data_IF_450854177404
#
_entry.id   IF_450854177404
#
_cell.length_a   1.000
_cell.length_b   1.000
_cell.length_c   1.000
_cell.angle_alpha   90.00
_cell.angle_beta   90.00
_cell.angle_gamma   90.00
#
_symmetry.space_group_name_H-M   'P 1'
#
loop_
_entity.id
_entity.type
_entity.pdbx_description
1 polymer ?
#
# COMPACT_ATOMS: atom_id res chain seq x y z
N UNK A 1 34.40 -20.92 18.49
CA UNK A 1 33.17 -21.42 17.87
C UNK A 1 32.15 -20.63 18.43
N UNK A 2 31.62 -19.10 18.02
CA UNK A 2 31.48 -19.30 15.93
C UNK A 2 31.53 -17.50 16.21
N UNK A 3 32.10 -17.53 14.70
CA UNK A 3 32.62 -16.06 14.59
C UNK A 3 31.91 -15.78 14.07
N UNK A 4 30.18 -15.90 13.44
CA UNK A 4 29.32 -15.78 12.58
C UNK A 4 28.40 -14.64 12.81
N UNK A 5 28.65 -13.59 13.88
CA UNK A 5 27.67 -12.70 13.36
C UNK A 5 28.28 -11.32 13.05
N UNK A 6 28.68 -11.27 11.88
CA UNK A 6 28.84 -10.25 10.98
C UNK A 6 27.23 -9.57 10.83
N UNK A 7 27.52 -8.82 11.08
CA UNK A 7 25.92 -7.77 11.01
C UNK A 7 26.15 -7.76 9.46
N UNK A 8 25.98 -7.82 8.83
CA UNK A 8 25.93 -7.54 7.45
C UNK A 8 25.02 -6.41 7.42
N UNK A 9 25.68 -4.87 6.91
CA UNK A 9 24.82 -4.14 7.15
C UNK A 9 23.67 -3.71 5.86
N UNK A 10 22.21 -4.58 5.93
CA UNK A 10 21.89 -4.55 5.03
C UNK A 10 21.13 -3.33 4.78
N UNK A 11 21.60 -2.36 3.94
CA UNK A 11 20.79 -1.56 3.73
C UNK A 11 19.39 -1.39 2.88
N UNK A 12 18.42 -1.26 3.56
CA UNK A 12 17.15 -1.59 2.65
C UNK A 12 17.32 -0.15 1.80
N UNK A 13 17.01 -0.15 0.77
CA UNK A 13 16.62 0.61 -0.21
C UNK A 13 15.00 0.48 -0.84
N UNK A 14 14.45 1.66 -1.56
CA UNK A 14 13.05 1.34 -2.00
C UNK A 14 13.28 2.29 -3.37
N UNK A 15 12.70 1.49 -4.28
CA UNK A 15 12.63 2.14 -6.06
C UNK A 15 11.35 2.15 -6.22
N UNK A 16 11.20 2.90 -7.31
CA UNK A 16 10.41 2.24 -8.52
C UNK A 16 10.64 1.10 -9.40
N UNK A 17 9.76 0.16 -9.63
CA UNK A 17 10.18 -1.30 -10.69
C UNK A 17 10.86 0.12 -12.44
N UNK A 18 11.42 -0.47 -12.93
CA UNK A 18 12.11 -0.67 -14.19
C UNK A 18 10.61 -1.49 -15.16
N UNK A 19 10.66 -0.26 -16.26
CA UNK A 19 9.34 -1.08 -17.20
C UNK A 19 9.33 -2.50 -17.24
N UNK A 20 10.43 -3.12 -17.66
CA UNK A 20 11.34 -4.45 -18.14
C UNK A 20 10.90 -5.08 -16.39
N UNK A 21 10.89 -4.84 -15.85
CA UNK A 21 10.54 -5.38 -14.42
C UNK A 21 9.02 -5.66 -13.61
N UNK A 22 7.99 -5.31 -14.75
CA UNK A 22 6.32 -5.56 -14.57
C UNK A 22 6.21 -6.51 -14.18
N UNK A 23 6.64 -7.71 -15.57
CA UNK A 23 5.95 -9.06 -15.66
C UNK A 23 6.20 -9.47 -14.24
N UNK A 24 7.79 -9.74 -13.88
CA UNK A 24 8.40 -10.22 -12.77
C UNK A 24 7.20 -9.83 -11.13
N UNK A 25 7.17 -8.34 -11.68
CA UNK A 25 6.24 -7.94 -10.43
C UNK A 25 4.82 -8.08 -10.17
N UNK A 26 4.66 -8.22 -11.22
CA UNK A 26 2.74 -9.22 -11.53
C UNK A 26 2.97 -10.40 -10.64
N UNK A 27 3.83 -11.02 -11.48
CA UNK A 27 3.96 -12.90 -11.08
C UNK A 27 4.22 -12.76 -9.43
N UNK A 28 5.55 -11.98 -9.14
CA UNK A 28 5.59 -12.24 -7.99
C UNK A 28 4.31 -11.58 -6.97
N UNK A 29 3.81 -10.77 -6.75
CA UNK A 29 2.89 -10.43 -6.25
C UNK A 29 1.64 -10.94 -6.44
N UNK A 30 1.27 -11.65 -7.29
CA UNK A 30 0.39 -13.23 -7.46
C UNK A 30 0.31 -14.25 -6.67
N UNK A 31 1.86 -14.43 -6.69
CA UNK A 31 1.94 -15.37 -5.91
C UNK A 31 1.80 -15.29 -4.25
N UNK A 32 2.96 -13.91 -4.13
CA UNK A 32 3.64 -14.07 -2.42
C UNK A 32 1.38 -12.96 -1.87
N UNK A 33 0.81 -12.35 -2.64
CA UNK A 33 0.05 -12.38 -2.16
C UNK A 33 -2.00 -12.70 -2.09
N UNK A 34 -2.43 -12.86 -1.14
CA UNK A 34 -4.15 -13.10 -0.71
C UNK A 34 -4.62 -12.55 -1.94
N UNK A 35 -4.59 -11.41 -2.49
CA UNK A 35 -5.36 -10.49 -3.53
C UNK A 35 -5.32 -10.75 -4.56
N UNK A 36 -3.98 -11.27 -4.77
CA UNK A 36 -2.96 -11.63 -6.98
C UNK A 36 -2.50 -10.04 -6.70
N UNK A 37 -2.02 -9.75 -7.99
CA UNK A 37 -1.23 -8.62 -8.84
C UNK A 37 -2.36 -7.08 -8.55
N UNK A 38 -4.14 -7.87 -9.25
CA UNK A 38 -4.53 -6.71 -9.07
C UNK A 38 -4.67 -5.40 -8.75
N UNK A 39 -3.93 -4.14 -9.36
CA UNK A 39 -3.78 -2.83 -9.08
C UNK A 39 -4.69 -2.13 -9.71
N UNK A 40 -4.85 -0.60 -9.50
CA UNK A 40 -6.51 0.14 -10.49
C UNK A 40 -6.17 1.57 -10.56
N UNK A 41 -6.46 2.30 -11.55
CA UNK A 41 -6.01 3.62 -11.58
C UNK A 41 -4.86 4.10 -11.93
N UNK A 42 -4.41 5.34 -11.09
CA UNK A 42 -2.96 5.54 -10.92
C UNK A 42 -1.63 5.21 -10.23
N UNK A 43 -1.33 3.79 -11.11
CA UNK A 43 -0.81 2.61 -10.54
C UNK A 43 0.64 3.08 -10.53
N UNK A 44 1.55 2.66 -9.18
CA UNK A 44 2.73 2.66 -8.77
C UNK A 44 3.18 1.23 -8.24
N UNK A 45 4.33 0.92 -8.42
CA UNK A 45 5.01 -0.05 -8.14
C UNK A 45 6.14 -0.28 -7.73
N UNK A 46 6.42 -0.35 -6.34
CA UNK A 46 7.77 -0.12 -5.59
C UNK A 46 8.01 -1.72 -5.59
N UNK A 47 9.62 -1.74 -5.49
CA UNK A 47 10.17 -2.99 -4.99
C UNK A 47 11.10 -1.94 -3.70
N UNK A 48 11.74 -2.90 -2.39
CA UNK A 48 12.19 -2.83 -1.23
C UNK A 48 13.41 -3.61 -1.72
N UNK A 49 14.63 -3.46 -1.43
CA UNK A 49 15.79 -4.21 -1.95
C UNK A 49 16.74 -4.14 -0.53
N UNK A 50 17.32 -5.29 -0.43
CA UNK A 50 18.65 -5.69 0.29
C UNK A 50 18.93 -6.83 -0.61
N UNK A 51 21.14 -5.93 -0.91
CA UNK A 51 21.63 -6.59 -1.60
C UNK A 51 21.40 -6.46 -3.20
N UNK A 52 20.10 -6.14 -3.60
CA UNK A 52 19.91 -6.13 -5.32
C UNK A 52 18.99 -7.03 -5.04
N UNK A 53 18.17 -7.75 -4.07
CA UNK A 53 17.42 -8.75 -3.92
C UNK A 53 15.74 -8.08 -3.11
N UNK A 54 15.37 -8.54 -3.75
CA UNK A 54 13.19 -7.95 -3.77
C UNK A 54 13.21 -8.64 -2.33
N UNK A 55 12.69 -7.70 -1.19
CA UNK A 55 12.68 -8.18 0.01
C UNK A 55 10.67 -8.12 0.26
N UNK A 56 10.25 -6.93 -0.68
CA UNK A 56 9.11 -6.40 -0.22
C UNK A 56 8.52 -6.00 -1.85
N UNK A 57 6.97 -6.01 -2.31
CA UNK A 57 6.48 -5.33 -3.17
C UNK A 57 5.43 -4.45 -2.55
N UNK A 58 5.03 -3.65 -2.83
CA UNK A 58 4.13 -2.13 -2.30
C UNK A 58 3.59 -1.34 -3.54
N UNK A 59 2.54 -1.73 -4.07
CA UNK A 59 2.09 -1.59 -4.74
C UNK A 59 0.36 -0.46 -4.32
N UNK A 60 0.85 0.78 -5.20
CA UNK A 60 -0.46 2.30 -5.12
C UNK A 60 -1.33 2.32 -5.97
N UNK A 61 -2.28 2.51 -6.29
CA UNK A 61 -3.33 3.38 -7.13
C UNK A 61 -4.46 4.17 -6.70
N UNK A 62 -5.83 4.52 -7.48
CA UNK A 62 -6.11 5.72 -7.36
C UNK A 62 -7.11 4.71 -6.00
N UNK A 63 -7.68 6.17 -5.31
CA UNK A 63 -8.09 6.03 -4.21
C UNK A 63 -9.41 5.27 -4.31
N UNK A 64 -10.01 4.63 -3.10
CA UNK A 64 -11.31 4.21 -3.27
C UNK A 64 -12.63 5.21 -3.34
N UNK A 65 -13.57 4.34 -4.29
CA UNK A 65 -14.70 6.09 -4.85
C UNK A 65 -15.33 6.69 -3.62
N UNK A 66 -15.70 5.35 -2.70
CA UNK A 66 -16.68 5.91 -1.29
C UNK A 66 -16.44 5.29 -0.49
N UNK A 67 -15.88 6.43 0.89
CA UNK A 67 -15.06 5.76 1.99
C UNK A 67 -16.02 6.87 2.91
N UNK A 68 -17.04 6.59 3.42
CA UNK A 68 -17.38 7.43 4.18
C UNK A 68 -17.30 7.97 5.37
N UNK A 69 -16.29 6.89 6.29
CA UNK A 69 -15.21 7.34 7.36
C UNK A 69 -14.09 8.27 7.16
N UNK A 70 -13.36 8.01 5.93
CA UNK A 70 -12.64 9.43 5.68
C UNK A 70 -13.27 10.38 5.13
N UNK A 71 -13.99 10.61 3.94
CA UNK A 71 -14.63 11.36 3.49
C UNK A 71 -15.36 12.33 4.86
N UNK A 72 -15.84 11.80 5.99
CA UNK A 72 -16.44 12.51 7.19
C UNK A 72 -15.53 12.85 7.83
N UNK A 73 -14.56 12.08 7.96
CA UNK A 73 -13.24 12.78 8.68
C UNK A 73 -12.48 14.04 8.16
N UNK A 74 -12.12 14.02 6.76
CA UNK A 74 -11.53 15.08 6.21
C UNK A 74 -12.52 16.38 5.94
N UNK A 75 -14.25 16.46 6.54
CA UNK A 75 -14.78 16.89 6.06
C UNK A 75 -15.43 17.44 4.59
N UNK A 76 -15.34 16.14 3.36
CA UNK A 76 -15.90 16.28 2.23
C UNK A 76 -17.13 16.60 2.25
N UNK A 77 -17.92 17.32 1.68
CA UNK A 77 -19.06 17.21 0.73
C UNK A 77 -18.83 16.03 -0.17
N UNK A 78 -19.94 15.32 -0.99
CA UNK A 78 -20.17 14.97 -2.53
C UNK A 78 -19.38 15.05 -3.23
N UNK A 79 -19.50 16.31 -3.62
CA UNK A 79 -18.60 17.41 -4.28
C UNK A 79 -17.56 17.27 -4.15
N UNK A 80 -16.90 17.75 -3.39
CA UNK A 80 -15.69 17.85 -2.72
C UNK A 80 -14.57 16.51 -3.09
N UNK A 81 -15.16 15.34 -2.46
CA UNK A 81 -14.77 14.00 -2.90
C UNK A 81 -14.64 13.95 -4.37
N UNK A 82 -15.42 14.41 -5.17
CA UNK A 82 -15.52 13.94 -6.65
C UNK A 82 -14.48 14.84 -7.47
N UNK A 83 -13.90 15.89 -6.67
CA UNK A 83 -12.64 16.42 -6.95
C UNK A 83 -11.64 16.62 -6.67
N UNK A 84 -11.07 16.01 -5.23
CA UNK A 84 -10.36 15.54 -4.56
C UNK A 84 -9.54 14.62 -4.60
N UNK A 85 -10.65 13.26 -5.25
CA UNK A 85 -9.86 11.81 -4.84
C UNK A 85 -8.82 11.61 -5.50
N UNK A 86 -8.31 12.40 -6.83
CA UNK A 86 -7.12 12.44 -7.33
C UNK A 86 -5.69 12.82 -6.36
N UNK A 87 -6.30 13.30 -5.49
CA UNK A 87 -4.95 13.85 -4.46
C UNK A 87 -5.10 12.80 -3.45
N UNK A 88 -5.35 11.59 -3.17
CA UNK A 88 -5.41 10.31 -2.41
C UNK A 88 -4.95 9.01 -3.06
N UNK A 89 -3.89 8.49 -2.76
CA UNK A 89 -3.11 7.37 -3.22
C UNK A 89 -3.79 5.94 -2.23
N UNK A 90 -4.21 4.98 -2.62
CA UNK A 90 -4.88 4.09 -2.03
C UNK A 90 -2.98 2.66 -2.23
N UNK A 91 -3.02 2.48 -0.73
CA UNK A 91 -2.08 1.45 -0.80
C UNK A 91 -2.87 0.10 -1.01
N UNK A 92 -2.85 -0.72 -2.64
CA UNK A 92 -3.58 -1.50 -2.58
C UNK A 92 -3.00 -2.95 -2.55
N UNK A 93 -1.71 -3.15 -1.84
CA UNK A 93 -1.08 -4.19 -2.23
C UNK A 93 0.11 -3.36 -1.16
N UNK A 94 0.55 -5.03 -0.52
CA UNK A 94 1.74 -4.59 0.34
C UNK A 94 2.12 -6.17 0.63
N UNK A 95 3.22 -6.65 0.39
CA UNK A 95 3.75 -8.02 1.23
C UNK A 95 5.09 -7.59 1.18
N UNK A 96 5.18 -8.53 2.17
CA UNK A 96 7.04 -8.72 2.60
C UNK A 96 6.95 -10.08 2.06
N UNK A 97 8.29 -10.48 1.16
CA UNK A 97 8.74 -12.21 0.48
C UNK A 97 8.88 -12.63 2.32
N UNK A 98 8.36 -13.64 1.83
CA UNK A 98 8.33 -15.47 3.09
C UNK A 98 9.88 -15.35 3.53
N UNK A 99 10.64 -15.32 2.99
CA UNK A 99 11.89 -15.77 2.94
C UNK A 99 12.69 -14.66 3.24
N UNK A 100 12.59 -13.51 3.54
CA UNK A 100 12.82 -12.03 3.83
C UNK A 100 11.94 -11.47 5.04
N UNK A 101 11.10 -12.42 5.57
CA UNK A 101 10.03 -11.80 7.12
C UNK A 101 11.37 -11.83 7.86
N UNK A 102 11.30 -10.65 8.50
CA UNK A 102 12.15 -9.77 9.46
C UNK A 102 11.28 -8.93 10.29
N UNK A 103 11.56 -8.84 11.74
CA UNK A 103 10.86 -7.53 12.34
C UNK A 103 11.23 -6.11 11.59
N UNK A 104 10.66 -5.35 11.67
CA UNK A 104 9.99 -3.74 11.17
C UNK A 104 10.70 -3.76 9.76
N UNK A 105 10.77 -5.13 8.91
CA UNK A 105 11.19 -4.79 7.48
C UNK A 105 9.77 -4.58 6.54
N UNK A 106 8.31 -4.61 6.85
CA UNK A 106 7.61 -4.40 6.55
C UNK A 106 7.31 -2.25 6.74
N UNK A 107 7.46 -1.97 7.91
CA UNK A 107 7.62 -0.27 8.43
C UNK A 107 8.46 0.03 7.88
N UNK A 108 9.90 -0.17 7.70
CA UNK A 108 10.67 0.51 7.05
C UNK A 108 10.82 0.07 5.82
N UNK A 109 9.99 -0.46 4.86
CA UNK A 109 9.92 -0.37 3.48
C UNK A 109 8.64 0.76 3.09
N UNK A 110 7.71 0.33 4.02
CA UNK A 110 6.55 1.27 4.19
C UNK A 110 7.11 2.71 4.20
N UNK A 111 7.97 3.21 5.29
CA UNK A 111 8.31 4.49 5.23
C UNK A 111 9.44 5.09 4.25
N UNK A 112 9.86 4.07 4.00
CA UNK A 112 11.02 4.45 2.38
C UNK A 112 10.14 5.01 1.24
N UNK A 113 8.97 4.19 1.01
CA UNK A 113 7.91 4.76 -0.30
C UNK A 113 7.36 5.50 0.22
N UNK A 114 6.87 6.03 1.16
CA UNK A 114 6.09 7.22 2.09
C UNK A 114 6.69 8.45 1.67
N UNK A 115 8.03 8.39 1.73
CA UNK A 115 8.84 9.91 1.55
C UNK A 115 9.03 10.11 0.26
N UNK A 116 9.08 9.09 -0.70
CA UNK A 116 9.38 9.29 -2.28
C UNK A 116 7.88 9.47 -3.02
N UNK A 117 6.96 9.03 -2.34
CA UNK A 117 5.17 8.54 -2.89
C UNK A 117 5.31 10.05 -3.34
N UNK A 118 5.00 11.09 -3.28
CA UNK A 118 4.03 12.48 -3.37
C UNK A 118 4.75 12.62 -4.99
N UNK A 119 6.75 12.62 -4.87
CA UNK A 119 7.32 13.35 -5.68
C UNK A 119 7.23 12.37 -6.86
N UNK A 120 7.04 11.19 -6.57
CA UNK A 120 6.92 9.94 -7.49
C UNK A 120 5.67 9.77 -8.49
N UNK A 121 4.73 10.28 -7.56
CA UNK A 121 3.15 10.61 -8.09
C UNK A 121 3.05 11.81 -9.18
N UNK A 122 3.52 12.59 -8.96
CA UNK A 122 4.14 13.82 -9.35
C UNK A 122 4.43 14.11 -10.76
N UNK A 123 5.44 13.53 -11.06
CA UNK A 123 6.46 12.90 -11.62
C UNK A 123 5.53 11.89 -13.00
N UNK A 124 4.76 11.05 -12.42
CA UNK A 124 3.87 9.74 -13.50
C UNK A 124 3.05 10.71 -13.53
N UNK A 125 1.93 11.23 -12.52
CA UNK A 125 0.42 11.24 -13.43
C UNK A 125 0.21 12.91 -13.63
N UNK A 126 0.84 13.87 -12.88
CA UNK A 126 0.88 15.53 -13.22
C UNK A 126 0.46 16.50 -11.76
N UNK A 127 0.05 15.33 -10.60
CA UNK A 127 -0.04 15.97 -9.38
C UNK A 127 0.36 15.18 -7.99
N UNK A 128 0.35 15.90 -7.25
CA UNK A 128 1.05 15.24 -5.85
C UNK A 128 -0.23 14.53 -4.96
N UNK A 129 0.65 13.77 -4.18
CA UNK A 129 -0.56 12.54 -3.11
C UNK A 129 -0.19 13.97 -1.49
N UNK A 130 -1.55 13.47 -1.33
CA UNK A 130 -2.12 14.73 0.12
C UNK A 130 -2.25 13.89 0.61
N UNK A 131 -2.95 12.71 0.66
CA UNK A 131 -3.45 11.23 1.45
C UNK A 131 -3.63 10.26 1.37
N UNK A 132 -2.88 9.48 1.99
CA UNK A 132 -2.71 7.93 1.85
C UNK A 132 -3.68 7.40 2.49
N UNK A 133 -4.22 6.46 1.96
CA UNK A 133 -5.58 5.25 2.36
C UNK A 133 -5.03 3.89 1.96
N UNK A 134 -5.76 3.03 3.39
CA UNK A 134 -5.67 1.31 3.05
C UNK A 134 -6.29 0.55 4.07
N UNK A 135 -6.55 -0.37 3.75
CA UNK A 135 -7.65 -1.45 4.28
C UNK A 135 -7.42 -2.58 4.67
N UNK A 136 -6.97 -2.45 5.78
CA UNK A 136 -6.57 -4.48 6.05
C UNK A 136 -7.62 -4.88 6.79
N UNK A 137 -7.77 -6.34 6.27
CA UNK A 137 -8.55 -7.43 6.42
C UNK A 137 -8.49 -7.95 8.34
N UNK A 138 -8.70 -7.42 9.04
CA UNK A 138 -8.81 -7.52 10.69
C UNK A 138 -8.34 -9.25 11.55
N UNK A 139 -8.90 -9.94 10.16
CA UNK A 139 -9.07 -11.67 10.33
C UNK A 139 -7.62 -11.63 10.28
N UNK A 140 -6.93 -11.26 8.83
CA UNK A 140 -5.65 -11.48 8.17
C UNK A 140 -4.52 -10.81 9.09
N UNK A 141 -4.58 -9.26 9.05
CA UNK A 141 -3.82 -8.71 9.28
C UNK A 141 -3.97 -7.59 10.53
N UNK A 142 -3.19 -7.35 11.52
CA UNK A 142 -3.38 -6.17 12.45
C UNK A 142 -3.24 -4.71 11.90
N UNK A 143 -2.43 -4.42 10.78
CA UNK A 143 -2.23 -3.60 10.42
C UNK A 143 -1.10 -2.89 11.18
N UNK A 144 -0.46 -3.67 12.38
CA UNK A 144 0.64 -3.32 12.61
C UNK A 144 1.97 -2.50 11.64
N UNK A 145 2.70 -2.66 10.28
CA UNK A 145 3.09 -2.07 9.71
C UNK A 145 2.77 -0.45 9.55
N UNK A 146 1.68 -0.32 9.58
CA UNK A 146 1.00 1.04 9.01
C UNK A 146 0.72 1.88 10.54
N UNK A 147 0.15 1.03 11.05
CA UNK A 147 0.54 1.77 12.84
C UNK A 147 1.71 2.06 12.98
N UNK A 148 3.21 1.62 12.64
CA UNK A 148 4.51 1.68 12.66
C UNK A 148 4.99 2.91 12.20
N UNK A 149 3.83 3.07 10.78
CA UNK A 149 4.45 4.31 10.37
C UNK A 149 3.26 5.55 9.93
N UNK A 150 2.52 5.27 11.49
CA UNK A 150 2.19 6.74 11.74
C UNK A 150 0.45 6.77 11.23
N UNK A 151 0.03 5.69 10.45
CA UNK A 151 -1.42 5.50 9.89
C UNK A 151 -2.22 6.12 11.42
N UNK A 152 -3.52 6.87 10.92
CA UNK A 152 -4.14 6.62 12.06
C UNK A 152 -5.55 5.67 11.38
N UNK A 153 -6.17 4.94 12.11
CA UNK A 153 -7.68 4.01 12.11
C UNK A 153 -8.37 4.83 11.93
N UNK A 154 -9.63 5.11 11.17
CA UNK A 154 -10.14 5.50 11.26
C UNK A 154 -12.08 5.08 11.30
N UNK A 155 -11.67 3.61 11.72
CA UNK A 155 -13.01 2.75 11.90
C UNK A 155 -12.92 1.41 10.44
N UNK A 156 -13.65 1.46 10.52
CA UNK A 156 -14.41 0.20 9.85
C UNK A 156 -14.73 0.43 8.66
N UNK A 157 -14.62 -0.24 7.39
CA UNK A 157 -15.55 -0.21 5.90
C UNK A 157 -16.98 -1.22 6.43
N UNK A 158 -17.84 -1.16 5.59
CA UNK A 158 -19.89 -1.44 6.14
C UNK A 158 -19.97 -2.78 5.43
N UNK A 159 -18.26 -3.62 4.69
CA UNK A 159 -18.60 -4.88 4.51
C UNK A 159 -19.15 -4.70 2.71
N UNK A 160 -18.84 -3.70 2.14
CA UNK A 160 -19.41 -3.82 0.75
C UNK A 160 -18.05 -3.94 -0.37
N UNK A 161 -18.59 -4.76 -1.29
CA UNK A 161 -17.35 -4.63 -2.76
C UNK A 161 -18.15 -4.21 -4.18
N UNK A 162 -17.55 -3.74 -4.43
CA UNK A 162 -17.70 -3.46 -6.32
C UNK A 162 -17.58 -4.37 -6.93
N UNK A 163 -18.55 -4.94 -8.21
CA UNK A 163 -18.65 -6.40 -8.71
C UNK A 163 -19.50 -5.65 -10.06
N UNK A 164 -18.89 -5.79 -11.30
CA UNK A 164 -19.71 -5.73 -12.10
C UNK A 164 -21.01 -3.85 -12.23
N UNK A 165 -19.88 -2.78 -11.70
CA UNK A 165 -20.24 -1.80 -11.23
C UNK A 165 -21.68 -1.47 -10.42
N UNK A 166 -21.84 -2.54 -9.66
CA UNK A 166 -22.40 -2.76 -8.41
C UNK A 166 -21.86 -2.92 -7.06
N UNK A 167 -22.41 -2.24 -6.09
CA UNK A 167 -21.70 -2.63 -4.94
C UNK A 167 -22.89 -3.60 -3.98
N UNK A 168 -22.13 -4.88 -3.74
CA UNK A 168 -22.51 -5.80 -3.46
C UNK A 168 -21.96 -6.18 -1.64
N UNK A 169 -23.08 -6.00 -0.65
CA UNK A 169 -22.52 -6.43 0.66
C UNK A 169 -22.18 -7.89 1.03
N UNK A 170 -20.82 -7.77 1.28
CA UNK A 170 -20.38 -9.26 1.79
C UNK A 170 -20.06 -9.71 3.10
N UNK A 171 -20.58 -8.73 3.95
CA UNK A 171 -20.43 -8.68 5.83
C UNK A 171 -18.83 -8.70 5.98
N UNK A 172 -17.38 -8.58 5.00
CA UNK A 172 -16.19 -8.66 5.67
C UNK A 172 -15.73 -7.13 5.66
N UNK A 173 -16.00 -6.48 7.06
CA UNK A 173 -15.01 -5.01 7.39
C UNK A 173 -13.79 -5.32 7.14
N UNK A 174 -13.52 -4.25 6.89
CA UNK A 174 -11.50 -4.07 6.96
C UNK A 174 -11.92 -2.78 8.33
N UNK A 175 -10.46 -2.38 8.42
CA UNK A 175 -9.97 -1.86 9.35
C UNK A 175 -9.67 -0.27 7.94
N UNK A 176 -9.88 0.93 8.22
CA UNK A 176 -9.45 2.21 7.41
C UNK A 176 -8.31 2.89 8.15
N UNK A 177 -7.38 3.03 7.28
CA UNK A 177 -6.26 3.62 7.55
C UNK A 177 -5.61 5.01 7.03
N UNK A 178 -5.83 5.88 7.38
CA UNK A 178 -4.89 7.01 6.43
C UNK A 178 -4.08 7.72 7.41
N UNK A 179 -3.02 8.30 6.25
CA UNK A 179 -1.62 9.35 6.85
C UNK A 179 -1.83 10.22 5.45
#
# INVERSE_FOLDING_TARGET
>A
MDPSQVSLNRKLTVRLIAKDEQVRFDETLERAHWLGAGLVGEVMRYVAEENGEWVALIGFGSAALCVSARDTNIGWSERQRWHRLRYIANNQRFCVLDEHRRPNLASQALSAVLRRLSFDYEQRWGHPVVLVETFTDPTRHFGTCYKATNFTPLGRTSGYGRKAGHFTHHGVEKVIWTK
#
